data_IF_415302722342
#
_entry.id   IF_415302722342
#
_cell.length_a   1.000
_cell.length_b   1.000
_cell.length_c   1.000
_cell.angle_alpha   90.00
_cell.angle_beta   90.00
_cell.angle_gamma   90.00
#
_symmetry.space_group_name_H-M   'P 1'
#
loop_
_entity.id
_entity.type
_entity.pdbx_description
1 polymer ?
#
# COMPACT_ATOMS: atom_id res chain seq x y z
N UNK A 1 2.84 -4.99 -10.56
CA UNK A 1 1.57 -4.57 -10.41
C UNK A 1 0.18 -4.94 -10.61
N UNK A 2 -0.21 -5.13 -12.29
CA UNK A 2 -1.64 -5.44 -12.29
C UNK A 2 -1.87 -6.78 -11.63
N UNK A 3 -0.99 -7.91 -11.39
CA UNK A 3 -0.73 -9.09 -10.87
C UNK A 3 -0.82 -9.01 -9.62
N UNK A 4 -0.74 -8.12 -9.04
CA UNK A 4 -0.98 -7.70 -7.22
C UNK A 4 -1.91 -7.68 -7.17
N UNK A 5 -3.07 -6.84 -8.25
CA UNK A 5 -3.92 -6.28 -7.84
C UNK A 5 -5.03 -7.30 -8.27
N UNK A 6 -4.72 -8.19 -9.37
CA UNK A 6 -5.75 -9.54 -9.31
C UNK A 6 -5.82 -10.00 -8.20
N UNK A 7 -4.54 -10.78 -7.63
CA UNK A 7 -4.50 -11.80 -6.46
C UNK A 7 -5.35 -10.65 -5.54
N UNK A 8 -5.63 -9.75 -5.00
CA UNK A 8 -5.62 -8.81 -4.15
C UNK A 8 -7.08 -9.06 -4.06
N UNK A 9 -8.21 -8.46 -5.42
CA UNK A 9 -9.16 -9.34 -5.45
C UNK A 9 -9.64 -10.30 -5.80
N UNK A 10 -8.55 -11.37 -6.09
CA UNK A 10 -8.79 -12.83 -5.70
C UNK A 10 -9.50 -13.29 -4.30
N UNK A 11 -8.79 -12.98 -3.84
CA UNK A 11 -8.18 -13.33 -2.47
C UNK A 11 -9.97 -12.69 -1.58
N UNK A 12 -9.79 -11.16 -1.63
CA UNK A 12 -11.12 -10.66 -1.54
C UNK A 12 -12.68 -11.48 -1.84
N UNK A 13 -12.93 -11.70 -3.04
CA UNK A 13 -13.53 -12.34 -3.25
C UNK A 13 -13.94 -13.94 -2.61
N UNK A 14 -12.78 -14.65 -2.48
CA UNK A 14 -12.42 -15.80 -1.37
C UNK A 14 -13.28 -15.17 0.27
N UNK A 15 -12.72 -14.08 0.49
CA UNK A 15 -12.72 -13.81 1.98
C UNK A 15 -14.02 -13.52 2.44
N UNK A 16 -14.95 -12.80 1.46
CA UNK A 16 -16.66 -12.61 1.25
C UNK A 16 -17.47 -13.77 1.41
N UNK A 17 -17.01 -15.07 0.56
CA UNK A 17 -17.45 -16.25 0.47
C UNK A 17 -17.41 -17.10 2.19
N UNK A 18 -16.57 -16.81 3.16
CA UNK A 18 -16.18 -17.44 3.97
C UNK A 18 -17.17 -16.81 5.24
N UNK A 19 -17.55 -18.08 6.06
CA UNK A 19 -18.85 -17.13 7.58
C UNK A 19 -17.36 -16.62 8.43
N UNK A 20 -18.50 -16.07 9.05
CA UNK A 20 -17.39 -15.52 10.06
C UNK A 20 -16.84 -16.21 11.32
N UNK A 21 -17.52 -16.98 11.81
CA UNK A 21 -17.32 -18.28 12.66
C UNK A 21 -16.12 -19.05 12.21
N UNK A 22 -15.69 -19.04 10.94
CA UNK A 22 -14.37 -19.65 10.70
C UNK A 22 -13.20 -18.59 10.30
N UNK A 23 -13.04 -18.73 11.86
CA UNK A 23 -12.19 -17.12 11.92
C UNK A 23 -10.37 -17.66 11.21
N UNK A 24 -10.15 -18.99 11.87
CA UNK A 24 -9.08 -19.60 11.35
C UNK A 24 -8.35 -19.64 9.81
N UNK A 25 -9.92 -19.55 8.95
CA UNK A 25 -9.48 -19.48 7.48
C UNK A 25 -9.38 -18.16 6.86
N UNK A 26 -10.76 -17.20 8.06
CA UNK A 26 -10.33 -16.04 7.63
C UNK A 26 -8.96 -15.07 7.75
N UNK A 27 -8.23 -15.57 8.77
CA UNK A 27 -6.99 -15.57 9.24
C UNK A 27 -5.71 -15.85 8.07
N UNK A 28 -6.46 -16.80 7.49
CA UNK A 28 -5.27 -17.56 6.32
C UNK A 28 -5.24 -16.48 5.28
N UNK A 29 -6.97 -16.44 4.82
CA UNK A 29 -7.16 -15.43 3.65
C UNK A 29 -6.25 -14.00 3.35
N UNK A 30 -6.72 -13.43 4.83
CA UNK A 30 -6.10 -11.95 5.05
C UNK A 30 -5.23 -11.93 5.62
N UNK A 31 -4.27 -12.88 5.61
CA UNK A 31 -3.09 -12.64 6.03
C UNK A 31 -2.13 -12.99 4.44
N UNK A 32 -2.79 -14.25 3.48
CA UNK A 32 -2.36 -13.93 1.68
C UNK A 32 -2.74 -12.76 1.11
N UNK A 33 -4.08 -12.26 1.44
CA UNK A 33 -4.00 -11.11 0.61
C UNK A 33 -3.62 -9.79 1.24
N UNK A 34 -2.83 -9.19 2.77
CA UNK A 34 -1.83 -8.56 3.16
C UNK A 34 -0.65 -8.96 2.38
N UNK A 35 -0.26 -9.78 2.10
CA UNK A 35 1.18 -9.73 0.83
C UNK A 35 1.15 -9.04 0.31
N UNK A 36 -0.02 -9.46 -0.73
CA UNK A 36 -0.13 -8.76 -1.76
C UNK A 36 -0.33 -7.22 -1.98
N UNK A 37 -1.14 -6.69 -0.82
CA UNK A 37 -1.29 -5.38 -0.31
C UNK A 37 0.07 -4.56 -0.24
N UNK A 38 0.73 -5.35 0.63
CA UNK A 38 2.50 -4.66 0.93
C UNK A 38 2.80 -4.67 -0.75
N UNK A 39 3.30 -5.82 -0.72
CA UNK A 39 4.03 -5.54 -2.35
C UNK A 39 3.57 -4.45 -3.60
N UNK A 40 2.33 -4.32 -3.08
CA UNK A 40 1.70 -2.94 -3.85
C UNK A 40 1.89 -1.99 -3.54
N UNK A 41 2.45 -1.92 -2.41
CA UNK A 41 2.31 -0.40 -1.51
C UNK A 41 4.12 -0.71 -1.81
N UNK A 42 5.12 -1.54 -1.92
CA UNK A 42 6.46 -1.30 -2.12
C UNK A 42 6.57 -1.13 -3.23
N UNK A 43 6.02 -1.20 -4.50
CA UNK A 43 6.19 -0.71 -5.63
C UNK A 43 5.79 0.58 -5.73
N UNK A 44 4.52 1.29 -5.25
CA UNK A 44 4.60 2.62 -5.19
C UNK A 44 5.30 3.61 -4.42
N UNK A 45 6.07 3.07 -3.35
CA UNK A 45 6.65 3.85 -2.64
C UNK A 45 8.06 3.72 -3.35
N UNK A 46 8.62 2.68 -4.26
CA UNK A 46 9.74 2.38 -5.19
C UNK A 46 10.02 3.70 -6.17
N UNK A 47 8.08 3.59 -6.95
CA UNK A 47 8.25 4.30 -8.32
C UNK A 47 7.88 5.95 -7.89
N UNK A 48 7.64 6.59 -6.26
CA UNK A 48 7.64 7.28 -5.50
C UNK A 48 9.00 7.97 -5.70
N UNK A 49 9.82 7.06 -4.95
CA UNK A 49 11.10 7.26 -4.95
C UNK A 49 12.15 7.61 -6.52
N UNK A 50 11.75 6.91 -6.73
CA UNK A 50 12.26 7.22 -8.53
C UNK A 50 12.30 8.14 -8.87
N UNK A 51 10.84 8.90 -9.20
CA UNK A 51 10.19 10.11 -9.60
C UNK A 51 11.02 11.23 -8.77
N UNK A 52 10.70 11.32 -7.80
CA UNK A 52 10.98 11.82 -6.75
C UNK A 52 12.72 12.44 -6.86
N UNK A 53 13.76 11.28 -7.35
CA UNK A 53 14.94 11.47 -7.63
C UNK A 53 14.97 12.08 -9.08
N UNK A 54 14.40 11.46 -10.14
CA UNK A 54 14.36 12.44 -11.50
C UNK A 54 14.31 13.93 -11.34
N UNK A 55 13.16 14.31 -10.68
CA UNK A 55 12.76 15.92 -10.39
C UNK A 55 13.80 16.67 -9.91
N UNK A 56 14.41 15.73 -8.88
CA UNK A 56 15.12 16.84 -8.25
C UNK A 56 16.54 17.28 -9.28
N UNK A 57 16.91 15.66 -10.02
CA UNK A 57 17.98 16.22 -10.95
C UNK A 57 17.50 16.85 -11.90
N UNK A 58 16.55 16.71 -13.01
CA UNK A 58 15.64 17.94 -14.07
C UNK A 58 15.48 19.00 -13.46
N UNK A 59 15.27 19.35 -11.81
CA UNK A 59 15.20 20.66 -11.77
C UNK A 59 16.59 21.17 -11.50
N UNK A 60 17.80 20.53 -11.08
CA UNK A 60 18.75 21.12 -11.02
C UNK A 60 19.53 21.48 -12.15
N UNK A 61 19.47 20.36 -13.02
CA UNK A 61 19.93 20.49 -14.63
C UNK A 61 19.31 21.68 -15.00
N UNK A 62 17.68 22.11 -15.61
CA UNK A 62 17.36 23.17 -15.87
C UNK A 62 17.66 24.54 -15.25
N UNK A 63 17.99 24.21 -13.65
CA UNK A 63 18.49 25.70 -12.75
C UNK A 63 19.85 26.07 -13.32
N UNK A 64 20.87 25.02 -13.77
CA UNK A 64 22.35 24.93 -13.61
C UNK A 64 22.03 25.31 -15.83
N UNK A 65 21.49 25.27 -16.32
CA UNK A 65 21.40 25.59 -17.91
C UNK A 65 21.07 27.04 -17.95
N UNK A 66 19.73 27.32 -17.15
CA UNK A 66 19.39 28.50 -17.82
C UNK A 66 20.31 29.74 -17.26
N UNK A 67 20.36 30.86 -18.49
CA UNK A 67 20.90 32.00 -18.01
C UNK A 67 20.02 33.16 -17.18
N UNK A 68 18.88 32.81 -17.49
CA UNK A 68 17.99 34.74 -16.72
C UNK A 68 16.87 33.14 -15.84
N UNK A 69 16.38 33.76 -15.06
CA UNK A 69 14.99 33.16 -14.63
C UNK A 69 15.01 31.67 -14.00
N UNK A 70 16.40 31.45 -13.19
CA UNK A 70 16.66 29.92 -12.98
C UNK A 70 15.69 28.88 -12.29
N UNK A 71 15.41 29.94 -11.09
CA UNK A 71 14.07 29.24 -10.60
C UNK A 71 12.68 29.26 -11.45
N UNK A 72 12.22 29.71 -12.13
CA UNK A 72 10.99 29.74 -12.58
C UNK A 72 11.07 28.95 -13.84
N UNK A 73 12.34 28.96 -14.66
CA UNK A 73 12.48 27.68 -15.89
C UNK A 73 13.22 26.09 -14.85
N UNK A 74 13.65 26.10 -13.73
CA UNK A 74 13.68 24.70 -12.98
C UNK A 74 12.12 24.43 -12.78
N UNK A 75 11.87 25.05 -12.10
CA UNK A 75 9.97 24.94 -11.79
C UNK A 75 9.22 24.26 -13.19
N UNK A 76 9.01 24.92 -14.16
CA UNK A 76 8.68 24.62 -15.24
C UNK A 76 9.01 23.39 -15.66
N UNK A 77 9.94 22.92 -16.10
CA UNK A 77 10.65 21.57 -16.23
C UNK A 77 10.06 20.37 -15.38
N UNK A 78 9.68 20.70 -13.90
CA UNK A 78 9.86 19.90 -13.26
C UNK A 78 8.08 19.65 -12.98
N UNK A 79 7.02 19.93 -14.10
CA UNK A 79 5.48 20.39 -13.17
C UNK A 79 5.17 18.95 -13.36
N UNK A 80 5.02 18.60 -14.37
CA UNK A 80 4.56 17.22 -15.19
C UNK A 80 5.12 16.00 -14.17
N UNK A 81 6.64 15.91 -13.40
CA UNK A 81 7.04 15.08 -12.47
C UNK A 81 6.50 15.46 -11.39
N UNK A 82 6.51 16.37 -10.78
CA UNK A 82 5.44 16.46 -9.72
C UNK A 82 4.10 16.07 -9.54
N UNK A 83 3.64 16.07 -10.52
CA UNK A 83 2.09 15.45 -10.55
C UNK A 83 1.88 14.14 -10.66
N UNK A 84 2.99 13.38 -11.27
CA UNK A 84 3.40 12.02 -11.38
C UNK A 84 3.79 11.55 -10.00
N UNK A 85 4.81 12.19 -9.39
CA UNK A 85 5.21 12.52 -7.98
C UNK A 85 3.83 11.61 -6.74
N UNK A 86 2.94 12.80 -7.14
CA UNK A 86 2.10 13.26 -6.13
C UNK A 86 0.73 12.02 -6.50
N UNK A 87 0.82 11.50 -7.40
CA UNK A 87 0.22 10.41 -7.54
C UNK A 87 0.61 8.93 -7.22
N UNK A 88 1.97 9.05 -7.42
CA UNK A 88 2.34 7.71 -7.22
C UNK A 88 2.46 7.52 -5.70
N UNK A 89 2.96 8.53 -4.67
CA UNK A 89 3.12 8.91 -3.64
C UNK A 89 1.31 8.78 -2.78
N UNK A 90 -0.02 9.31 -3.07
CA UNK A 90 -0.83 9.33 -2.65
C UNK A 90 -1.45 7.74 -3.04
N UNK A 91 -0.97 6.65 -4.10
CA UNK A 91 -0.69 5.62 -4.18
C UNK A 91 -0.12 4.73 -3.00
N UNK A 92 0.93 4.82 -2.92
CA UNK A 92 1.39 4.50 -1.98
C UNK A 92 0.59 4.65 -0.34
N UNK A 93 0.38 5.65 -0.41
CA UNK A 93 -0.38 5.99 1.24
C UNK A 93 -1.75 5.27 1.48
N UNK A 94 -1.65 5.16 0.22
CA UNK A 94 -3.41 4.51 0.24
C UNK A 94 -3.15 2.62 0.87
N UNK A 95 -2.24 2.22 -0.04
CA UNK A 95 -1.84 0.61 0.26
C UNK A 95 -1.07 0.14 1.47
N UNK A 96 -0.67 1.27 1.71
CA UNK A 96 -0.05 1.22 3.11
C UNK A 96 -0.72 1.34 4.37
N UNK A 97 -2.06 2.16 4.13
CA UNK A 97 -3.10 2.12 5.55
C UNK A 97 -4.12 1.17 4.78
N UNK A 98 -4.12 0.57 3.81
CA UNK A 98 -4.89 -1.19 3.54
C UNK A 98 -4.24 -2.19 4.26
N UNK A 99 -2.43 -2.28 3.87
CA UNK A 99 -1.60 -3.01 4.72
C UNK A 99 -1.94 -3.21 6.53
N UNK A 100 -1.59 -1.85 6.94
CA UNK A 100 -2.36 -1.41 8.42
C UNK A 100 -3.57 -2.07 8.73
N UNK A 101 -4.45 -1.48 8.06
CA UNK A 101 -6.07 -1.82 8.36
C UNK A 101 -5.85 -3.91 8.39
N UNK A 102 -6.09 -4.05 7.01
CA UNK A 102 -5.77 -5.89 7.38
C UNK A 102 -5.06 -6.26 8.36
N UNK A 103 -3.83 -5.83 8.95
CA UNK A 103 -3.40 -6.26 9.81
C UNK A 103 -4.12 -6.41 11.29
N UNK A 104 -4.89 -5.14 11.44
CA UNK A 104 -5.58 -5.33 12.55
C UNK A 104 -7.14 -6.14 12.81
N UNK A 105 -7.44 -6.32 11.31
CA UNK A 105 -8.65 -7.27 10.89
C UNK A 105 -8.00 -8.69 11.56
N UNK A 106 -6.81 -8.74 10.69
CA UNK A 106 -5.75 -10.33 11.23
C UNK A 106 -5.84 -10.32 12.97
N UNK A 107 -5.34 -9.16 13.49
CA UNK A 107 -5.16 -8.96 14.88
C UNK A 107 -6.31 -9.29 15.60
N UNK A 108 -7.40 -8.49 15.71
CA UNK A 108 -8.85 -8.62 16.00
C UNK A 108 -9.33 -10.13 16.13
N UNK A 109 -9.15 -10.58 14.55
CA UNK A 109 -9.66 -12.19 14.94
C UNK A 109 -8.80 -12.78 15.60
N UNK A 110 -7.70 -12.80 15.50
CA UNK A 110 -6.55 -13.34 16.69
C UNK A 110 -7.03 -13.85 17.98
N UNK A 111 -7.40 -12.35 18.29
CA UNK A 111 -7.74 -11.93 19.95
C UNK A 111 -9.29 -12.55 20.15
N UNK A 112 -10.25 -12.87 19.14
CA UNK A 112 -11.44 -13.37 19.09
C UNK A 112 -11.15 -15.17 19.29
N UNK A 113 -10.70 -16.03 18.51
CA UNK A 113 -9.80 -17.29 18.60
C UNK A 113 -9.58 -17.60 19.48
N UNK A 114 -8.71 -16.15 20.69
CA UNK A 114 -7.97 -16.93 21.71
C UNK A 114 -9.61 -17.01 23.23
N UNK A 115 -10.04 -15.85 22.82
CA UNK A 115 -11.14 -15.60 23.36
C UNK A 115 -12.19 -17.09 23.81
N UNK A 116 -12.41 -17.57 22.29
CA UNK A 116 -13.51 -18.90 22.53
C UNK A 116 -12.92 -20.27 22.89
N UNK A 117 -11.00 -19.94 23.23
CA UNK A 117 -10.63 -21.54 23.50
C UNK A 117 -10.61 -20.96 24.80
N UNK A 118 -10.60 -19.55 25.30
CA UNK A 118 -10.58 -19.53 26.78
C UNK A 118 -11.70 -19.77 27.29
N UNK A 119 -13.11 -19.41 26.90
CA UNK A 119 -14.03 -20.21 27.34
C UNK A 119 -14.61 -21.24 27.50
N UNK A 120 -14.18 -21.78 26.25
CA UNK A 120 -14.10 -23.55 25.97
C UNK A 120 -13.34 -24.24 26.69
N UNK A 121 -12.76 -23.60 27.73
CA UNK A 121 -11.16 -24.62 28.42
C UNK A 121 -12.17 -23.93 30.25
N UNK A 122 -13.55 -22.78 30.33
CA UNK A 122 -13.91 -22.73 31.43
C UNK A 122 -15.33 -23.37 31.74
N UNK A 123 -16.20 -24.61 30.54
CA UNK A 123 -17.46 -25.25 31.08
C UNK A 123 -17.43 -26.54 30.84
N UNK A 124 -15.53 -27.09 31.42
CA UNK A 124 -14.97 -28.81 31.60
C UNK A 124 -14.69 -28.37 32.94
#
# INVERSE_FOLDING_TARGET
>A
MQEYLTEIKRYQKAIDRVPDQMRVKLIELKSKQLYFIGELAAEFAGQYKEIYAARKQIYNEAYLEAEKYKQQKAELAVIELRKTEADYFRSWKRWQNATETVREEINSLKYRVRQDIADGNRQG
#
